data_IF_666620881241
#
_entry.id   IF_666620881241
#
_cell.length_a   1.000
_cell.length_b   1.000
_cell.length_c   1.000
_cell.angle_alpha   90.00
_cell.angle_beta   90.00
_cell.angle_gamma   90.00
#
_symmetry.space_group_name_H-M   'P 1'
#
loop_
_entity.id
_entity.type
_entity.pdbx_description
1 polymer ?
#
# COMPACT_ATOMS: atom_id res chain seq x y z
N UNK A 1 38.43 -33.73 35.75
CA UNK A 1 38.56 -34.20 34.20
C UNK A 1 36.60 -33.79 34.11
N UNK A 2 36.22 -32.65 33.28
CA UNK A 2 35.18 -32.34 32.59
C UNK A 2 35.07 -30.76 32.68
N UNK A 3 35.51 -30.35 31.51
CA UNK A 3 35.51 -28.71 31.02
C UNK A 3 33.96 -28.21 30.69
N UNK A 4 33.49 -27.26 31.07
CA UNK A 4 31.74 -27.19 30.37
C UNK A 4 32.46 -26.41 28.66
N UNK A 5 31.36 -26.93 28.25
CA UNK A 5 30.96 -26.83 26.81
C UNK A 5 30.53 -25.23 26.18
N UNK A 6 31.32 -24.47 25.72
CA UNK A 6 31.46 -23.27 25.27
C UNK A 6 30.11 -23.21 24.25
N UNK A 7 28.98 -22.57 24.56
CA UNK A 7 27.82 -22.36 23.29
C UNK A 7 28.42 -21.73 22.18
N UNK A 8 29.11 -21.42 21.32
CA UNK A 8 29.27 -20.46 20.60
C UNK A 8 27.76 -20.44 20.09
N UNK A 9 27.12 -19.30 20.12
CA UNK A 9 26.38 -18.93 19.22
C UNK A 9 26.68 -18.03 18.04
N UNK A 10 26.22 -18.38 16.59
CA UNK A 10 26.81 -17.91 15.53
C UNK A 10 26.26 -16.61 15.36
N UNK A 11 26.48 -15.74 14.51
CA UNK A 11 26.13 -14.49 14.31
C UNK A 11 25.27 -14.64 13.09
N UNK A 12 24.02 -15.04 13.26
CA UNK A 12 23.48 -14.71 11.79
C UNK A 12 23.27 -13.54 12.09
N UNK A 13 23.60 -12.73 10.65
CA UNK A 13 23.37 -11.66 10.04
C UNK A 13 23.71 -11.57 8.64
N UNK A 14 22.00 -11.73 7.76
CA UNK A 14 21.97 -11.47 6.70
C UNK A 14 20.49 -11.28 7.05
N UNK A 15 20.32 -9.87 7.20
CA UNK A 15 18.81 -9.16 6.96
C UNK A 15 18.90 -8.58 5.52
N UNK A 16 18.48 -9.36 4.80
CA UNK A 16 18.33 -8.89 3.19
C UNK A 16 16.96 -9.76 2.96
N UNK A 17 15.68 -9.43 3.60
CA UNK A 17 14.46 -9.49 3.24
C UNK A 17 14.06 -8.99 2.21
N UNK A 18 13.66 -9.38 0.88
CA UNK A 18 13.23 -8.37 0.07
C UNK A 18 11.78 -7.57 0.66
N UNK A 19 11.31 -8.09 1.43
CA UNK A 19 10.20 -7.43 1.83
C UNK A 19 9.77 -5.90 2.71
N UNK A 20 11.60 -5.74 2.99
CA UNK A 20 11.36 -4.49 3.49
C UNK A 20 11.74 -3.77 2.94
N UNK A 21 12.11 -3.67 1.63
CA UNK A 21 12.13 -2.70 0.34
C UNK A 21 10.81 -2.35 -0.19
N UNK A 22 10.23 -3.07 -0.12
CA UNK A 22 8.77 -2.90 -1.29
C UNK A 22 7.90 -2.49 -0.46
N UNK A 23 7.62 -2.60 1.17
CA UNK A 23 7.45 -1.28 2.49
C UNK A 23 7.83 0.10 1.96
N UNK A 24 9.14 0.37 1.36
CA UNK A 24 9.57 2.19 1.30
C UNK A 24 8.68 2.35 0.13
N UNK A 25 8.78 1.68 -0.74
CA UNK A 25 8.30 2.02 -2.49
C UNK A 25 6.96 2.17 -2.00
N UNK A 26 5.84 1.85 -1.53
CA UNK A 26 4.44 1.56 -1.07
C UNK A 26 4.14 2.92 -0.45
N UNK A 27 4.90 2.79 0.97
CA UNK A 27 5.18 4.31 1.80
C UNK A 27 4.91 5.62 0.62
N UNK A 28 5.87 5.86 -0.35
CA UNK A 28 6.54 7.09 -1.36
C UNK A 28 5.37 7.11 -1.86
N UNK A 29 4.77 5.90 -2.55
CA UNK A 29 3.81 6.13 -3.60
C UNK A 29 2.11 6.62 -2.98
N UNK A 30 1.94 6.23 -1.83
CA UNK A 30 0.87 7.02 -0.90
C UNK A 30 1.28 8.21 -0.65
N UNK A 31 2.34 9.07 -0.17
CA UNK A 31 2.83 9.92 0.17
C UNK A 31 2.32 10.71 -1.34
N UNK A 32 2.67 10.46 -2.50
CA UNK A 32 2.85 10.85 -4.06
C UNK A 32 1.10 11.34 -3.94
N UNK A 33 0.65 10.64 -3.75
CA UNK A 33 -0.91 10.37 -3.98
C UNK A 33 -2.03 11.10 -3.52
N UNK A 34 -1.56 11.15 -1.93
CA UNK A 34 -2.48 11.62 -1.05
C UNK A 34 -2.66 12.95 -1.26
N UNK A 35 -2.27 13.77 -2.29
CA UNK A 35 -2.49 14.99 -2.65
C UNK A 35 -4.04 14.93 -3.66
N UNK A 36 -4.72 13.69 -4.22
CA UNK A 36 -4.98 13.52 -5.42
C UNK A 36 -6.60 13.93 -4.55
N UNK A 37 -7.61 14.78 -5.57
CA UNK A 37 -9.32 14.20 -5.10
C UNK A 37 -9.31 12.72 -5.30
N UNK A 38 -10.50 12.62 -5.23
CA UNK A 38 -11.38 11.16 -5.39
C UNK A 38 -11.34 10.69 -6.99
N UNK A 39 -12.14 12.09 -7.65
CA UNK A 39 -12.43 12.08 -8.99
C UNK A 39 -11.18 11.44 -9.19
N UNK A 40 -10.22 12.35 -9.45
CA UNK A 40 -8.32 12.02 -9.82
C UNK A 40 -7.91 10.85 -9.37
N UNK A 41 -8.40 10.28 -8.31
CA UNK A 41 -7.33 8.84 -8.11
C UNK A 41 -8.27 7.98 -8.56
N UNK A 42 -9.59 8.07 -8.35
CA UNK A 42 -10.66 7.15 -9.37
C UNK A 42 -10.37 6.85 -10.38
N UNK A 43 -9.38 7.62 -11.57
CA UNK A 43 -9.64 7.99 -12.88
C UNK A 43 -8.49 7.50 -13.50
N UNK A 44 -7.40 7.64 -12.31
CA UNK A 44 -6.40 7.36 -12.64
C UNK A 44 -6.03 5.46 -12.36
N UNK A 45 -7.16 5.13 -10.90
CA UNK A 45 -7.13 3.81 -11.21
C UNK A 45 -7.63 3.22 -12.04
N UNK A 46 -8.96 3.48 -12.80
CA UNK A 46 -9.79 2.96 -14.03
C UNK A 46 -8.29 2.91 -15.37
N UNK A 47 -7.72 3.81 -15.25
CA UNK A 47 -6.81 3.53 -16.88
C UNK A 47 -5.43 2.88 -16.05
N UNK A 48 -5.05 2.59 -15.00
CA UNK A 48 -3.96 1.56 -14.75
C UNK A 48 -4.97 0.14 -14.64
N UNK A 49 -6.09 -0.09 -14.42
CA UNK A 49 -6.95 -1.34 -14.89
C UNK A 49 -7.25 -1.48 -16.44
N UNK A 50 -7.22 -0.40 -17.05
CA UNK A 50 -7.45 -0.95 -18.52
C UNK A 50 -6.00 -1.28 -19.10
N UNK A 51 -4.99 -1.00 -18.24
CA UNK A 51 -3.65 -0.96 -19.20
C UNK A 51 -3.65 -2.61 -18.49
N UNK A 52 -3.15 -3.05 -17.67
CA UNK A 52 -3.14 -4.23 -17.02
C UNK A 52 -4.50 -5.12 -17.43
N UNK A 53 -5.52 -5.10 -18.05
CA UNK A 53 -6.27 -5.83 -18.79
C UNK A 53 -5.86 -5.98 -20.16
N UNK A 54 -5.28 -5.20 -20.78
CA UNK A 54 -4.57 -5.03 -22.02
C UNK A 54 -3.88 -6.12 -21.85
N UNK A 55 -3.18 -6.75 -21.13
CA UNK A 55 -1.69 -7.53 -21.41
C UNK A 55 -0.67 -6.97 -22.12
N UNK A 56 -0.55 -5.69 -22.67
CA UNK A 56 0.71 -5.77 -23.69
C UNK A 56 1.69 -4.99 -22.89
N UNK A 57 1.76 -5.13 -21.59
CA UNK A 57 2.96 -4.49 -21.12
C UNK A 57 3.48 -6.01 -20.25
N UNK A 58 5.54 -5.51 -20.29
CA UNK A 58 6.25 -6.34 -19.58
C UNK A 58 5.97 -6.55 -18.18
N UNK A 59 6.38 -7.74 -17.94
CA UNK A 59 6.01 -8.15 -16.35
C UNK A 59 6.46 -7.16 -15.15
N UNK A 60 7.75 -5.96 -15.44
CA UNK A 60 8.14 -5.38 -14.75
C UNK A 60 7.06 -4.07 -14.63
N UNK A 61 6.72 -3.55 -15.85
CA UNK A 61 5.86 -2.82 -16.30
C UNK A 61 4.27 -3.05 -15.69
N UNK A 62 3.86 -4.38 -15.31
CA UNK A 62 2.79 -4.70 -14.81
C UNK A 62 2.85 -5.33 -13.30
N UNK A 63 3.59 -4.80 -13.06
CA UNK A 63 4.35 -4.93 -11.14
C UNK A 63 4.18 -2.98 -10.65
N UNK A 64 4.72 -2.67 -11.33
CA UNK A 64 4.75 -1.12 -11.23
C UNK A 64 3.20 -0.37 -11.39
N UNK A 65 2.55 -0.73 -12.43
CA UNK A 65 1.05 -0.64 -12.34
C UNK A 65 0.20 -1.47 -11.60
N UNK A 66 0.20 -2.05 -11.24
CA UNK A 66 -0.47 -2.71 -10.07
C UNK A 66 0.19 -2.42 -8.29
N UNK A 67 1.20 -2.03 -8.23
CA UNK A 67 1.83 -1.10 -7.03
C UNK A 67 0.84 0.05 -6.89
N UNK A 68 1.47 0.88 -7.99
CA UNK A 68 0.06 1.98 -8.48
C UNK A 68 -0.61 1.98 -8.19
N UNK A 69 -1.65 1.16 -8.51
CA UNK A 69 -3.42 0.91 -9.00
C UNK A 69 -3.08 0.31 -7.30
N UNK A 70 -3.29 -0.58 -6.60
CA UNK A 70 -2.92 -0.47 -5.10
C UNK A 70 -3.04 0.88 -4.44
N UNK A 71 -1.97 1.52 -4.21
CA UNK A 71 -1.83 2.67 -3.63
C UNK A 71 -3.07 3.57 -3.99
N UNK A 72 -3.47 3.95 -5.21
CA UNK A 72 -4.33 4.58 -5.74
C UNK A 72 -5.86 3.82 -5.24
N UNK A 73 -5.98 2.72 -5.29
CA UNK A 73 -7.39 2.02 -4.42
C UNK A 73 -7.42 2.60 -2.53
N UNK A 74 -6.48 2.60 -2.01
CA UNK A 74 -5.99 2.68 -0.63
C UNK A 74 -6.47 4.34 -0.45
N UNK A 75 -6.17 5.09 -1.74
CA UNK A 75 -6.36 6.36 -1.45
C UNK A 75 -7.82 7.24 -1.36
N UNK A 76 -8.78 6.36 -2.73
CA UNK A 76 -9.46 5.74 -2.95
C UNK A 76 -10.84 5.47 -1.19
N UNK A 77 -10.80 4.48 -1.10
CA UNK A 77 -10.87 3.96 0.51
C UNK A 77 -10.73 5.36 1.46
N UNK A 78 -9.25 5.82 1.63
CA UNK A 78 -9.23 7.45 2.37
C UNK A 78 -10.26 8.12 2.72
N UNK A 79 -10.90 8.81 1.45
CA UNK A 79 -11.71 9.48 0.89
C UNK A 79 -13.33 8.85 1.21
N UNK A 80 -13.38 7.86 0.68
CA UNK A 80 -14.78 7.20 1.15
C UNK A 80 -15.32 6.69 2.77
N UNK A 81 -14.01 6.74 3.55
CA UNK A 81 -13.98 6.45 4.69
C UNK A 81 -14.51 7.81 5.49
N UNK A 82 -13.54 8.76 4.84
CA UNK A 82 -13.96 9.92 5.42
C UNK A 82 -15.34 10.25 5.20
N UNK A 83 -16.23 10.40 3.98
CA UNK A 83 -17.31 10.41 3.96
C UNK A 83 -18.40 10.00 4.88
N UNK A 84 -18.24 8.49 4.99
CA UNK A 84 -19.16 7.38 5.91
C UNK A 84 -18.82 7.79 7.08
N UNK A 85 -17.98 8.61 7.85
CA UNK A 85 -17.60 9.34 8.98
C UNK A 85 -18.49 10.14 9.35
N UNK A 86 -18.69 11.19 8.09
CA UNK A 86 -18.98 12.83 8.20
C UNK A 86 -20.96 12.16 8.32
N UNK A 87 -20.88 11.36 7.20
CA UNK A 87 -22.83 10.77 7.65
C UNK A 87 -23.19 10.25 8.90
N UNK A 88 -22.65 9.37 9.69
CA UNK A 88 -22.39 8.97 10.95
C UNK A 88 -22.15 9.76 11.47
N UNK A 89 -21.47 10.85 11.72
CA UNK A 89 -21.81 11.74 12.59
C UNK A 89 -22.89 12.80 12.98
N UNK A 90 -23.37 12.83 11.27
CA UNK A 90 -24.94 13.47 11.64
C UNK A 90 -26.07 12.99 11.32
N UNK A 91 -26.08 11.93 11.60
CA UNK A 91 -26.93 10.68 11.85
C UNK A 91 -27.12 10.60 13.25
N UNK A 92 -25.68 10.57 13.73
CA UNK A 92 -25.71 10.41 15.75
C UNK A 92 -26.53 11.73 16.41
N UNK A 93 -26.30 12.92 15.40
CA UNK A 93 -26.74 13.98 16.36
C UNK A 93 -28.55 13.90 15.80
N UNK A 94 -28.98 13.70 17.25
CA UNK A 94 -30.17 13.79 17.80
C UNK A 94 -31.37 15.01 17.22
N UNK A 95 -32.21 14.98 15.87
CA UNK A 95 -32.76 15.76 15.25
C UNK A 95 -33.56 16.29 16.14
N UNK A 96 -33.00 17.27 17.01
CA UNK A 96 -34.77 18.43 17.13
C UNK A 96 -34.98 19.09 16.51
#
# INVERSE_FOLDING_TARGET
>A
MTAPRQKKTEPTKTGDDPVEAASADAAALDAELAKLSYEEARDELVSVVRRLESGAETLEESLALWERGEALARRCETWLAGAQAKLDARLAEPTT
#
